data_IF_975891371135
#
_entry.id   IF_975891371135
#
_cell.length_a   1.000
_cell.length_b   1.000
_cell.length_c   1.000
_cell.angle_alpha   90.00
_cell.angle_beta   90.00
_cell.angle_gamma   90.00
#
_symmetry.space_group_name_H-M   'P 1'
#
loop_
_entity.id
_entity.type
_entity.pdbx_description
1 polymer ?
#
# COMPACT_ATOMS: atom_id res chain seq x y z
N UNK A 1 -8.12 -33.19 2.50
CA UNK A 1 -7.24 -32.51 0.78
C UNK A 1 -7.61 -31.12 1.04
N UNK A 2 -7.28 -29.99 1.58
CA UNK A 2 -7.24 -28.68 1.89
C UNK A 2 -6.47 -27.90 0.64
N UNK A 3 -7.73 -27.18 -0.35
CA UNK A 3 -6.77 -26.68 -0.95
C UNK A 3 -5.97 -25.14 -0.76
N UNK A 4 -5.18 -25.44 -0.93
CA UNK A 4 -4.24 -24.17 -0.38
C UNK A 4 -4.20 -23.33 -1.36
N UNK A 5 -5.38 -22.30 -1.34
CA UNK A 5 -5.85 -21.14 -2.19
C UNK A 5 -4.23 -19.67 -2.29
N UNK A 6 -3.53 -19.81 -1.43
CA UNK A 6 -2.31 -19.08 -1.48
C UNK A 6 -1.44 -19.30 -0.97
N UNK A 7 -0.07 -18.97 -2.07
CA UNK A 7 1.12 -19.72 -2.13
C UNK A 7 1.95 -19.80 -0.76
N UNK A 8 2.40 -21.36 -0.60
CA UNK A 8 3.34 -21.56 0.33
C UNK A 8 4.44 -20.60 0.71
N UNK A 9 5.06 -21.10 1.63
CA UNK A 9 6.24 -19.85 2.43
C UNK A 9 7.56 -20.60 1.28
N UNK A 10 8.58 -19.32 1.41
CA UNK A 10 9.77 -19.59 0.11
C UNK A 10 10.46 -20.83 0.56
N UNK A 11 10.19 -21.55 1.44
CA UNK A 11 11.06 -22.81 1.57
C UNK A 11 10.50 -24.14 1.14
N UNK A 12 8.77 -24.28 0.43
CA UNK A 12 8.26 -25.37 -0.29
C UNK A 12 7.88 -25.24 -1.83
N UNK A 13 8.23 -26.55 -2.59
CA UNK A 13 8.01 -26.72 -3.98
C UNK A 13 8.51 -25.45 -4.85
N UNK A 14 8.74 -26.79 -5.80
CA UNK A 14 9.30 -25.79 -7.46
C UNK A 14 7.97 -25.12 -7.83
N UNK A 15 7.62 -23.86 -8.23
CA UNK A 15 6.99 -23.36 -8.98
C UNK A 15 6.37 -23.79 -10.66
N UNK A 16 5.05 -23.97 -11.08
CA UNK A 16 4.55 -24.11 -12.01
C UNK A 16 5.82 -22.97 -12.84
N UNK A 17 6.49 -23.12 -13.39
CA UNK A 17 7.38 -22.15 -14.97
C UNK A 17 6.72 -21.26 -15.41
N UNK A 18 5.93 -20.34 -14.65
CA UNK A 18 5.15 -19.55 -16.27
C UNK A 18 6.10 -18.76 -16.98
N UNK A 19 5.98 -18.58 -18.35
CA UNK A 19 6.93 -18.09 -19.34
C UNK A 19 7.57 -16.97 -18.58
N UNK A 20 9.22 -16.92 -18.32
CA UNK A 20 9.37 -15.38 -17.58
C UNK A 20 9.31 -14.26 -19.15
N UNK A 21 8.43 -14.55 -20.02
CA UNK A 21 7.76 -13.33 -20.96
C UNK A 21 6.71 -13.06 -20.49
N UNK A 22 5.87 -14.09 -20.19
CA UNK A 22 4.27 -13.84 -19.16
C UNK A 22 3.76 -13.15 -18.22
N UNK A 23 5.35 -13.41 -17.36
CA UNK A 23 5.20 -12.91 -16.05
C UNK A 23 5.30 -11.41 -15.79
N UNK A 24 6.57 -11.13 -17.31
CA UNK A 24 7.43 -10.03 -17.53
C UNK A 24 6.47 -9.29 -17.88
N UNK A 25 5.32 -9.01 -18.56
CA UNK A 25 4.12 -8.81 -19.32
C UNK A 25 3.07 -8.43 -18.88
N UNK A 26 3.00 -9.40 -17.31
CA UNK A 26 2.04 -8.90 -16.26
C UNK A 26 2.29 -8.24 -15.84
N UNK A 27 3.34 -8.03 -15.20
CA UNK A 27 4.38 -7.02 -14.54
C UNK A 27 4.23 -5.57 -14.83
N UNK A 28 4.61 -5.08 -16.09
CA UNK A 28 4.98 -4.21 -16.55
C UNK A 28 3.94 -3.60 -17.60
N UNK A 29 2.95 -4.86 -17.87
CA UNK A 29 1.62 -4.37 -18.74
C UNK A 29 0.65 -3.25 -17.99
N UNK A 30 0.39 -3.23 -16.58
CA UNK A 30 -0.60 -2.12 -16.20
C UNK A 30 0.84 -0.81 -16.18
N UNK A 31 1.73 -0.99 -15.93
CA UNK A 31 2.44 0.16 -15.89
C UNK A 31 2.71 1.11 -17.49
N UNK A 32 2.87 -0.13 -18.87
CA UNK A 32 2.32 0.49 -19.79
C UNK A 32 1.31 1.35 -20.36
N UNK A 33 0.02 0.19 -19.76
CA UNK A 33 -1.24 1.15 -20.00
C UNK A 33 -1.08 2.25 -19.31
N UNK A 34 -0.80 2.54 -18.44
CA UNK A 34 -0.33 3.78 -17.79
C UNK A 34 -0.09 4.94 -18.04
N UNK A 35 1.30 4.68 -18.82
CA UNK A 35 2.09 5.93 -19.86
C UNK A 35 1.50 5.82 -21.35
N UNK A 36 0.71 4.86 -21.60
CA UNK A 36 0.28 5.29 -22.70
C UNK A 36 -1.30 5.44 -22.41
N UNK A 37 -1.84 5.85 -21.52
CA UNK A 37 -3.10 6.97 -20.84
C UNK A 37 -2.22 7.90 -20.55
N UNK A 38 -1.18 8.38 -20.19
CA UNK A 38 -1.23 9.29 -20.13
C UNK A 38 -0.94 10.17 -20.91
N UNK A 39 0.25 9.72 -22.28
CA UNK A 39 0.48 10.55 -23.37
C UNK A 39 -0.18 10.49 -24.30
N UNK A 40 -1.88 9.60 -24.21
CA UNK A 40 -2.90 9.46 -24.96
C UNK A 40 -4.12 10.22 -24.86
N UNK A 41 -4.43 10.40 -23.43
CA UNK A 41 -5.03 10.66 -22.76
C UNK A 41 -6.40 11.57 -23.50
N UNK A 42 -5.68 12.25 -24.15
CA UNK A 42 -6.77 13.59 -24.78
C UNK A 42 -7.35 12.70 -25.39
N UNK A 43 -6.78 12.22 -26.59
CA UNK A 43 -7.07 10.70 -27.60
C UNK A 43 -8.02 9.66 -27.21
N UNK A 44 -7.92 9.55 -26.30
CA UNK A 44 -8.25 8.40 -25.50
C UNK A 44 -10.19 9.09 -25.10
N UNK A 45 -10.13 10.52 -24.31
CA UNK A 45 -11.04 11.47 -24.41
C UNK A 45 -12.01 11.14 -25.55
N UNK A 46 -11.69 11.81 -26.66
CA UNK A 46 -12.34 11.86 -27.86
C UNK A 46 -12.70 10.77 -28.51
N UNK A 47 -12.36 9.43 -28.48
CA UNK A 47 -12.87 8.21 -28.80
C UNK A 47 -13.49 7.61 -27.98
N UNK A 48 -13.57 7.98 -26.72
CA UNK A 48 -14.58 7.25 -25.22
C UNK A 48 -14.87 7.93 -24.52
N UNK A 49 -16.18 8.43 -24.92
CA UNK A 49 -17.48 9.19 -23.88
C UNK A 49 -16.99 9.12 -22.06
N UNK A 50 -17.24 7.61 -22.14
CA UNK A 50 -17.22 7.31 -20.32
C UNK A 50 -15.71 7.69 -19.89
N UNK A 51 -14.75 7.55 -20.99
CA UNK A 51 -13.39 7.89 -20.46
C UNK A 51 -13.26 9.55 -20.21
N UNK A 52 -13.87 10.48 -21.27
CA UNK A 52 -13.73 11.37 -20.86
C UNK A 52 -14.57 12.50 -19.67
N UNK A 53 -15.52 11.83 -19.35
CA UNK A 53 -16.30 11.92 -18.48
C UNK A 53 -15.35 11.64 -16.83
N UNK A 54 -14.00 11.20 -16.43
CA UNK A 54 -13.23 11.16 -15.73
C UNK A 54 -12.06 12.51 -15.95
N UNK A 55 -12.17 13.41 -16.80
CA UNK A 55 -11.78 14.24 -16.27
C UNK A 55 -10.51 14.69 -17.42
N UNK A 56 -9.31 15.15 -16.59
CA UNK A 56 -7.77 14.86 -17.05
C UNK A 56 -7.03 13.62 -17.70
N UNK A 57 -6.73 13.67 -18.66
CA UNK A 57 -5.84 12.55 -18.64
C UNK A 57 -4.89 11.84 -18.14
N UNK A 58 -4.48 12.25 -16.79
CA UNK A 58 -4.03 11.80 -15.91
C UNK A 58 -5.00 11.03 -14.62
N UNK A 59 -6.54 11.10 -14.93
CA UNK A 59 -7.63 10.42 -14.50
C UNK A 59 -7.87 9.28 -15.06
N UNK A 60 -7.62 9.26 -16.54
CA UNK A 60 -7.75 8.35 -17.66
C UNK A 60 -6.60 7.43 -17.57
N UNK A 61 -5.64 7.97 -17.26
CA UNK A 61 -4.02 6.96 -17.11
C UNK A 61 -4.67 6.08 -15.93
N UNK A 62 -4.94 6.50 -14.87
CA UNK A 62 -4.95 6.28 -13.50
C UNK A 62 -6.40 5.13 -13.00
N UNK A 63 -7.73 5.32 -14.25
CA UNK A 63 -8.43 4.64 -14.39
C UNK A 63 -7.67 3.24 -14.92
N UNK A 64 -7.15 3.20 -15.98
CA UNK A 64 -6.60 2.54 -17.53
C UNK A 64 -5.85 1.71 -15.99
N UNK A 65 -4.74 2.23 -15.53
CA UNK A 65 -4.01 1.52 -15.07
C UNK A 65 -4.77 0.53 -13.69
N UNK A 66 -5.68 0.95 -12.85
CA UNK A 66 -6.06 -0.07 -11.78
C UNK A 66 -6.94 -0.56 -12.91
N UNK A 67 -7.98 -1.03 -13.71
CA UNK A 67 -8.64 -1.88 -14.75
C UNK A 67 -7.08 -2.90 -15.07
N UNK A 68 -6.06 -2.40 -15.44
CA UNK A 68 -4.96 -3.09 -16.07
C UNK A 68 -4.27 -4.06 -14.69
N UNK A 69 -4.22 -3.28 -13.59
CA UNK A 69 -3.55 -3.94 -12.14
C UNK A 69 -4.69 -4.93 -12.06
N UNK A 70 -5.63 -5.12 -12.11
CA UNK A 70 -6.32 -6.25 -11.96
C UNK A 70 -6.97 -6.97 -12.47
N UNK A 71 -6.92 -6.75 -13.82
CA UNK A 71 -6.84 -7.87 -15.17
C UNK A 71 -5.78 -8.68 -15.19
N UNK A 72 -4.07 -7.95 -15.12
CA UNK A 72 -3.30 -8.56 -14.30
C UNK A 72 -3.26 -9.34 -13.31
N UNK A 73 -3.59 -9.25 -12.55
CA UNK A 73 -3.79 -10.25 -10.88
C UNK A 73 -4.78 -11.43 -11.69
N UNK A 74 -5.82 -11.16 -12.16
CA UNK A 74 -6.64 -12.03 -12.72
C UNK A 74 -6.03 -13.21 -13.24
N UNK A 75 -5.47 -12.92 -14.19
CA UNK A 75 -4.71 -13.36 -15.39
C UNK A 75 -3.87 -14.25 -14.95
N UNK A 76 -3.15 -13.35 -14.12
CA UNK A 76 -2.08 -14.02 -12.92
C UNK A 76 -2.72 -15.39 -12.17
N UNK A 77 -3.47 -15.20 -11.75
CA UNK A 77 -3.99 -15.99 -10.76
C UNK A 77 -5.13 -17.64 -11.59
N UNK A 78 -5.82 -17.44 -12.76
CA UNK A 78 -6.08 -18.19 -13.55
C UNK A 78 -5.17 -19.12 -14.27
N UNK A 79 -3.40 -18.44 -14.50
CA UNK A 79 -2.32 -19.79 -14.78
C UNK A 79 -2.07 -20.25 -13.49
N UNK A 80 -1.71 -19.60 -12.60
CA UNK A 80 -0.97 -19.77 -11.43
C UNK A 80 -1.84 -20.51 -10.08
N UNK A 81 -3.33 -20.64 -10.43
CA UNK A 81 -4.36 -20.73 -9.43
C UNK A 81 -3.77 -20.54 -8.02
N UNK A 82 -2.99 -19.79 -7.81
CA UNK A 82 -2.22 -18.91 -6.55
C UNK A 82 -2.39 -17.63 -6.49
N UNK A 83 -3.07 -16.95 -5.58
CA UNK A 83 -2.78 -15.46 -5.89
C UNK A 83 -0.94 -15.08 -5.28
N UNK A 84 -0.47 -14.98 -6.01
CA UNK A 84 0.67 -13.84 -5.72
C UNK A 84 0.62 -12.53 -4.70
N UNK A 85 1.11 -12.94 -3.51
CA UNK A 85 0.70 -11.75 -2.57
C UNK A 85 1.08 -10.69 -2.59
N UNK A 86 2.22 -10.55 -3.33
CA UNK A 86 2.97 -9.29 -3.49
C UNK A 86 2.31 -8.60 -4.85
N UNK A 87 2.15 -9.05 -5.99
CA UNK A 87 1.16 -8.05 -6.93
C UNK A 87 -0.51 -8.21 -6.08
N UNK A 88 -0.67 -8.73 -4.88
CA UNK A 88 -2.25 -8.71 -4.83
C UNK A 88 -1.96 -7.21 -3.90
N UNK A 89 -0.39 -7.10 -2.61
CA UNK A 89 -0.72 -6.13 -2.19
C UNK A 89 -0.42 -4.84 -2.95
N UNK A 90 0.47 -5.06 -3.84
CA UNK A 90 0.59 -3.47 -4.91
C UNK A 90 -1.14 -3.29 -5.91
N UNK A 91 -1.66 -4.38 -6.22
CA UNK A 91 -2.83 -3.82 -6.75
C UNK A 91 -3.56 -3.50 -5.52
N UNK A 92 -4.01 -4.17 -4.58
CA UNK A 92 -4.42 -3.01 -3.33
C UNK A 92 -4.43 -1.67 -3.27
N UNK A 93 -3.40 -1.26 -3.24
CA UNK A 93 -2.78 -0.02 -2.93
C UNK A 93 -2.84 0.86 -4.14
N UNK A 94 -2.62 0.45 -5.93
CA UNK A 94 -3.05 0.73 -6.77
C UNK A 94 -4.40 1.49 -6.92
N UNK A 95 -5.52 0.20 -6.43
CA UNK A 95 -6.92 0.63 -6.22
C UNK A 95 -6.99 1.44 -5.38
N UNK A 96 -6.92 1.67 -3.90
CA UNK A 96 -7.03 2.57 -3.41
C UNK A 96 -6.70 3.85 -3.68
N UNK A 97 -5.23 3.90 -3.92
CA UNK A 97 -4.97 5.17 -4.36
C UNK A 97 -5.72 5.77 -5.83
N UNK A 98 -5.52 5.07 -6.52
CA UNK A 98 -5.73 5.74 -8.12
C UNK A 98 -7.61 6.09 -7.91
N UNK A 99 -8.52 4.93 -7.12
CA UNK A 99 -9.85 5.48 -6.94
C UNK A 99 -9.52 7.16 -5.93
N UNK A 100 -8.65 6.81 -4.81
CA UNK A 100 -8.89 8.24 -4.50
C UNK A 100 -8.07 9.67 -5.15
N UNK A 101 -7.48 9.10 -5.76
CA UNK A 101 -7.18 10.34 -6.76
C UNK A 101 -8.43 10.53 -7.83
N UNK A 102 -9.00 10.04 -8.22
CA UNK A 102 -10.34 10.05 -9.33
C UNK A 102 -11.58 10.97 -8.46
N UNK A 103 -11.71 10.30 -6.94
CA UNK A 103 -12.93 10.76 -6.04
C UNK A 103 -12.82 11.58 -5.67
N UNK A 104 -11.28 12.23 -5.49
CA UNK A 104 -11.06 13.52 -4.54
C UNK A 104 -10.90 14.61 -4.90
N UNK A 105 -11.24 15.11 -5.80
CA UNK A 105 -11.69 16.31 -6.71
C UNK A 105 -11.70 17.81 -6.56
N UNK A 106 -12.01 17.77 -4.98
CA UNK A 106 -12.44 19.23 -4.14
C UNK A 106 -11.77 19.05 -2.92
N UNK A 107 -11.91 20.36 -2.33
CA UNK A 107 -11.06 20.68 -1.57
C UNK A 107 -10.98 20.50 0.25
N UNK A 108 -12.16 19.72 0.93
CA UNK A 108 -12.37 19.47 1.96
C UNK A 108 -12.16 17.98 2.37
N UNK A 109 -11.52 17.19 0.97
CA UNK A 109 -11.41 16.15 1.11
C UNK A 109 -9.78 16.03 0.89
N UNK A 110 -8.86 17.08 1.03
CA UNK A 110 -7.53 17.02 1.13
C UNK A 110 -7.39 16.63 2.95
N UNK A 111 -8.09 16.94 3.67
CA UNK A 111 -7.87 16.71 4.60
C UNK A 111 -8.22 15.17 5.47
N UNK A 112 -9.26 14.40 5.02
CA UNK A 112 -9.69 12.59 5.36
C UNK A 112 -8.70 11.91 4.13
N UNK A 113 -8.04 12.61 3.10
CA UNK A 113 -6.67 11.54 2.59
C UNK A 113 -5.28 11.38 3.33
N UNK A 114 -5.60 11.75 4.81
CA UNK A 114 -4.21 11.05 5.35
C UNK A 114 -5.31 9.55 5.90
N UNK A 115 -6.45 10.38 6.76
CA UNK A 115 -7.20 9.31 7.49
C UNK A 115 -7.38 8.08 6.79
N UNK A 116 -7.85 7.89 5.44
CA UNK A 116 -8.03 7.05 4.40
C UNK A 116 -7.00 6.18 4.17
N UNK A 117 -5.67 6.89 4.13
CA UNK A 117 -4.72 6.14 3.52
C UNK A 117 -3.86 5.44 4.63
N UNK A 118 -3.98 6.14 6.18
CA UNK A 118 -3.58 5.75 7.03
C UNK A 118 -4.49 4.32 7.54
N UNK A 119 -5.88 4.18 7.65
CA UNK A 119 -7.15 3.39 7.87
C UNK A 119 -6.72 2.04 6.66
N UNK A 120 -6.74 2.48 5.50
CA UNK A 120 -6.71 1.49 4.56
C UNK A 120 -4.92 0.41 5.33
N UNK A 121 -3.83 1.27 5.31
CA UNK A 121 -2.62 0.69 5.70
C UNK A 121 -3.03 -0.32 6.97
N UNK A 122 -3.36 0.23 8.14
CA UNK A 122 -3.60 -0.12 9.03
C UNK A 122 -4.83 -1.61 8.58
N UNK A 123 -5.89 -1.68 8.33
CA UNK A 123 -6.62 -2.83 8.08
C UNK A 123 -5.98 -3.64 7.51
N UNK A 124 -5.46 -3.16 6.12
CA UNK A 124 -4.59 -4.08 5.61
C UNK A 124 -2.89 -5.03 6.04
N UNK A 125 -2.44 -4.29 6.86
CA UNK A 125 -1.47 -4.99 7.63
C UNK A 125 -2.01 -6.08 8.70
N UNK A 126 -2.75 -5.38 9.32
CA UNK A 126 -3.87 -6.30 10.90
C UNK A 126 -4.47 -7.30 9.75
N UNK A 127 -5.19 -7.39 8.79
CA UNK A 127 -6.14 -7.94 7.88
C UNK A 127 -4.98 -8.99 7.59
N UNK A 128 -4.01 -8.75 7.15
CA UNK A 128 -2.86 -9.86 6.63
C UNK A 128 -2.02 -10.54 7.77
N UNK A 129 -1.64 -10.18 8.75
CA UNK A 129 -1.35 -10.48 9.89
C UNK A 129 -2.39 -11.55 10.47
N UNK A 130 -4.12 -11.44 10.65
CA UNK A 130 -5.47 -11.97 10.97
C UNK A 130 -4.78 -13.32 10.16
N UNK A 131 -4.75 -13.51 8.73
CA UNK A 131 -4.44 -14.61 7.72
C UNK A 131 -3.06 -15.25 7.98
N UNK A 132 -2.86 -14.67 9.53
CA UNK A 132 -1.04 -15.39 9.60
C UNK A 132 0.02 -14.88 8.01
N UNK A 133 0.00 -13.98 7.28
CA UNK A 133 1.12 -13.55 6.71
C UNK A 133 1.35 -11.68 7.16
N UNK A 134 2.53 -12.20 8.04
CA UNK A 134 2.87 -10.60 8.17
C UNK A 134 3.94 -10.09 7.20
N UNK A 135 2.66 -8.84 6.33
CA UNK A 135 2.78 -8.45 5.34
C UNK A 135 4.04 -7.39 5.03
N UNK A 136 4.70 -6.88 6.38
CA UNK A 136 5.52 -6.23 6.57
C UNK A 136 6.63 -6.70 6.73
N UNK A 137 6.88 -8.16 6.38
CA UNK A 137 8.01 -9.12 6.56
C UNK A 137 8.38 -9.03 4.82
N UNK A 138 7.25 -9.40 3.74
CA UNK A 138 7.56 -9.64 2.78
C UNK A 138 8.08 -8.32 1.78
N UNK A 139 7.42 -7.08 2.47
CA UNK A 139 7.95 -5.37 2.04
C UNK A 139 9.03 -5.16 2.28
N UNK A 140 9.95 -5.73 3.84
CA UNK A 140 11.02 -4.62 4.06
C UNK A 140 12.15 -5.98 4.53
N UNK A 141 11.52 -7.21 4.15
CA UNK A 141 12.53 -8.18 4.06
C UNK A 141 14.07 -7.48 3.48
N UNK A 142 14.06 -7.01 2.51
CA UNK A 142 15.35 -6.57 1.78
C UNK A 142 15.97 -5.49 2.88
N UNK A 143 15.67 -5.19 3.90
CA UNK A 143 15.89 -4.04 4.73
C UNK A 143 17.06 -4.35 5.81
N UNK A 144 16.26 -5.32 6.67
CA UNK A 144 16.73 -6.57 7.84
C UNK A 144 16.24 -7.11 8.04
N UNK A 145 16.57 -8.39 8.48
CA UNK A 145 16.15 -9.90 8.77
C UNK A 145 15.85 -10.26 9.80
N UNK A 146 14.54 -10.83 10.50
CA UNK A 146 14.26 -11.29 11.60
C UNK A 146 13.03 -12.18 11.48
N UNK A 147 13.25 -12.97 12.47
CA UNK A 147 12.46 -14.41 12.72
C UNK A 147 11.14 -13.86 12.67
N UNK A 148 10.66 -15.18 12.36
CA UNK A 148 8.90 -14.82 12.34
C UNK A 148 7.92 -14.39 12.89
N UNK A 149 8.56 -14.52 14.46
CA UNK A 149 8.06 -14.08 16.03
C UNK A 149 7.95 -12.46 15.78
N UNK A 150 9.01 -11.83 15.42
CA UNK A 150 9.66 -10.87 15.41
C UNK A 150 8.70 -9.66 14.12
N UNK A 151 8.89 -10.34 12.85
CA UNK A 151 7.71 -9.97 12.05
C UNK A 151 6.53 -9.77 11.73
N UNK A 152 5.62 -10.95 12.39
CA UNK A 152 4.47 -10.85 13.49
C UNK A 152 4.39 -9.78 14.50
N UNK A 153 4.93 -9.58 15.67
CA UNK A 153 4.88 -8.30 16.53
C UNK A 153 5.36 -7.19 15.31
N UNK A 154 6.22 -6.84 14.60
CA UNK A 154 6.47 -5.34 14.00
C UNK A 154 5.30 -5.10 13.06
N UNK A 155 4.71 -6.00 12.06
CA UNK A 155 3.66 -5.79 11.30
C UNK A 155 2.01 -5.66 12.06
N UNK A 156 1.92 -6.19 13.32
CA UNK A 156 0.99 -5.68 14.47
C UNK A 156 1.15 -4.12 15.01
N UNK A 157 1.91 -4.00 15.46
CA UNK A 157 2.74 -2.50 15.74
C UNK A 157 2.63 -1.42 14.55
N UNK A 158 2.79 -2.17 13.60
CA UNK A 158 2.74 -0.78 12.32
C UNK A 158 1.08 -0.53 12.02
N UNK A 159 0.38 -2.15 11.88
CA UNK A 159 -0.93 -2.09 11.85
C UNK A 159 -1.57 -0.83 12.82
N UNK A 160 -1.12 -0.89 14.21
CA UNK A 160 -1.79 -0.52 15.14
C UNK A 160 -1.29 1.01 15.50
N UNK A 161 -0.54 1.38 14.95
CA UNK A 161 0.40 2.82 14.65
C UNK A 161 -0.59 3.69 13.46
N UNK A 162 -0.74 3.11 12.06
CA UNK A 162 -1.42 3.81 11.24
C UNK A 162 -3.16 3.72 11.41
N UNK A 163 -3.53 2.48 12.16
CA UNK A 163 -4.94 3.29 12.87
C UNK A 163 -5.00 4.28 13.99
N UNK A 164 -3.90 4.27 14.66
CA UNK A 164 -3.78 5.09 15.40
C UNK A 164 -3.48 6.55 15.07
N UNK A 165 -2.89 6.25 13.94
CA UNK A 165 -2.58 7.57 12.95
C UNK A 165 -3.83 8.67 12.50
N UNK A 166 -4.66 7.45 11.55
CA UNK A 166 -5.51 7.56 11.69
C UNK A 166 -6.76 8.33 12.38
N UNK A 167 -6.77 8.15 13.46
CA UNK A 167 -7.79 8.61 14.71
C UNK A 167 -6.75 9.91 15.17
N UNK A 168 -5.47 10.44 15.26
CA UNK A 168 -5.15 11.01 15.47
C UNK A 168 -5.13 12.84 14.86
N UNK A 169 -5.35 12.05 13.09
CA UNK A 169 -5.22 13.02 12.30
C UNK A 169 -7.10 13.82 12.34
N UNK A 170 -7.96 12.92 12.71
CA UNK A 170 -9.49 12.89 12.62
C UNK A 170 -9.77 14.02 13.88
N UNK A 171 -8.65 13.89 14.91
CA UNK A 171 -9.20 14.49 16.43
C UNK A 171 -8.63 15.90 16.02
N UNK A 172 -7.24 16.10 14.81
CA UNK A 172 -6.79 17.34 14.69
C UNK A 172 -7.39 18.10 14.15
N UNK A 173 -7.87 17.51 12.72
CA UNK A 173 -8.51 18.43 11.76
C UNK A 173 -9.61 19.08 12.71
N UNK A 174 -10.47 18.06 13.12
CA UNK A 174 -11.71 18.42 13.51
C UNK A 174 -11.55 19.41 14.75
N UNK A 175 -10.26 18.69 15.46
CA UNK A 175 -10.78 20.15 16.96
C UNK A 175 -10.22 21.25 16.58
N UNK A 176 -8.55 21.27 15.61
CA UNK A 176 -8.72 22.92 14.67
C UNK A 176 -9.92 23.32 14.60
N UNK A 177 -10.72 22.67 13.33
CA UNK A 177 -12.00 23.02 12.91
C UNK A 177 -12.83 23.53 13.87
N UNK A 178 -13.17 23.00 14.57
CA UNK A 178 -13.82 23.47 16.12
C UNK A 178 -13.59 24.90 16.76
N UNK A 179 -12.21 24.76 16.84
CA UNK A 179 -12.12 26.38 18.03
C UNK A 179 -10.91 27.05 16.99
N UNK A 180 -10.74 27.02 16.07
CA UNK A 180 -10.24 28.11 14.78
C UNK A 180 -11.14 28.30 13.88
N UNK A 181 -10.81 29.56 13.35
CA UNK A 181 -11.10 29.83 11.88
C UNK A 181 -10.29 29.17 10.98
N UNK A 182 -11.07 29.19 9.73
CA UNK A 182 -11.17 27.99 8.85
C UNK A 182 -9.50 28.56 8.10
N UNK A 183 -9.48 29.38 7.60
CA UNK A 183 -8.07 29.78 7.13
C UNK A 183 -6.53 29.34 8.33
N UNK A 184 -6.93 29.64 9.35
CA UNK A 184 -5.91 29.31 10.31
C UNK A 184 -5.68 27.80 10.41
N UNK A 185 -6.97 26.77 10.97
CA UNK A 185 -7.44 26.12 11.24
C UNK A 185 -6.90 25.12 9.90
N UNK A 186 -6.67 25.03 8.76
CA UNK A 186 -5.78 24.62 7.44
C UNK A 186 -4.55 24.69 7.42
N UNK A 187 -4.23 26.24 8.16
CA UNK A 187 -2.60 25.88 8.30
C UNK A 187 -1.83 25.42 9.18
N UNK A 188 -2.89 25.15 10.37
CA UNK A 188 -1.91 24.51 11.59
C UNK A 188 -1.89 23.02 10.90
N UNK A 189 -3.48 22.51 10.33
CA UNK A 189 -3.39 21.36 9.87
C UNK A 189 -2.73 21.09 8.66
N UNK A 190 -2.04 21.78 8.05
CA UNK A 190 -1.22 21.52 7.07
C UNK A 190 0.29 21.38 8.05
N UNK A 191 0.59 21.84 8.65
CA UNK A 191 1.56 22.04 9.46
C UNK A 191 1.96 20.90 10.27
N UNK A 192 1.08 20.43 11.24
CA UNK A 192 0.94 19.38 11.97
C UNK A 192 0.59 17.80 10.84
N UNK A 193 0.30 18.27 9.87
CA UNK A 193 0.54 16.66 8.70
C UNK A 193 1.90 16.61 8.60
N UNK A 194 3.05 17.24 8.20
CA UNK A 194 3.80 17.23 7.73
C UNK A 194 4.86 16.92 8.36
N UNK A 195 4.65 17.81 9.86
CA UNK A 195 5.66 17.73 10.99
C UNK A 195 5.43 16.41 12.31
N UNK A 196 4.14 16.76 12.45
CA UNK A 196 3.75 16.13 13.82
C UNK A 196 3.73 15.11 13.19
N UNK A 197 3.19 14.31 12.12
CA UNK A 197 3.04 12.79 11.92
C UNK A 197 4.75 12.54 11.73
N UNK A 198 5.96 12.85 11.08
CA UNK A 198 6.87 12.71 11.02
C UNK A 198 7.84 12.90 12.20
N UNK A 199 7.33 13.32 13.23
CA UNK A 199 8.09 13.39 14.64
C UNK A 199 7.48 12.30 15.29
N UNK A 200 5.87 11.90 14.58
CA UNK A 200 5.29 10.87 15.66
C UNK A 200 5.76 9.39 14.84
N UNK A 201 6.06 9.09 13.64
CA UNK A 201 7.11 7.84 13.19
C UNK A 201 8.31 8.15 13.58
N UNK A 202 9.29 9.03 13.63
CA UNK A 202 10.49 8.87 14.32
C UNK A 202 10.18 8.54 15.43
N UNK A 203 9.53 8.85 16.68
CA UNK A 203 9.64 8.23 18.08
C UNK A 203 8.94 7.04 17.83
N UNK A 204 7.86 6.71 17.07
CA UNK A 204 7.28 5.54 16.50
C UNK A 204 8.82 4.06 16.15
N UNK A 205 9.53 4.61 15.01
CA UNK A 205 11.10 3.78 14.67
C UNK A 205 11.95 3.60 15.76
N UNK A 206 12.12 4.63 16.66
CA UNK A 206 12.91 4.33 17.66
C UNK A 206 12.32 3.74 19.20
N UNK A 207 10.75 3.37 19.15
CA UNK A 207 10.26 2.37 19.81
C UNK A 207 10.29 1.17 19.32
N UNK A 208 10.60 1.13 18.30
CA UNK A 208 10.47 -0.32 17.45
C UNK A 208 12.51 -1.05 17.23
N UNK A 209 13.13 -0.25 17.84
CA UNK A 209 13.90 -0.69 17.81
C UNK A 209 14.84 -1.54 18.58
N UNK A 210 14.73 -1.42 19.87
CA UNK A 210 14.90 -2.74 20.89
C UNK A 210 14.05 -4.36 20.64
N UNK A 211 12.98 -4.05 20.06
CA UNK A 211 12.04 -5.01 19.40
C UNK A 211 12.69 -6.32 18.09
N UNK A 212 13.10 -4.84 17.41
CA UNK A 212 13.93 -5.82 15.77
C UNK A 212 15.17 -6.05 16.11
N UNK A 213 15.76 -5.22 17.13
CA UNK A 213 17.34 -6.04 17.78
C UNK A 213 17.13 -7.09 18.61
N UNK A 214 15.86 -7.58 19.17
CA UNK A 214 15.78 -8.40 19.86
C UNK A 214 15.61 -10.02 18.88
N UNK A 215 15.01 -9.32 17.64
CA UNK A 215 14.58 -10.76 16.84
C UNK A 215 15.37 -10.52 15.49
N UNK A 216 16.38 -9.58 15.26
CA UNK A 216 16.84 -9.71 14.29
C UNK A 216 18.27 -11.11 14.12
N UNK A 217 17.80 -11.56 12.60
CA UNK A 217 18.88 -12.65 12.59
C UNK A 217 20.32 -12.36 12.04
N UNK A 218 20.41 -11.02 12.06
CA UNK A 218 21.99 -10.93 11.77
C UNK A 218 23.05 -10.81 12.70
N UNK A 219 22.50 -11.27 13.90
CA UNK A 219 23.38 -11.18 15.33
C UNK A 219 24.15 -12.66 15.02
N UNK A 220 23.41 -13.62 14.27
CA UNK A 220 24.13 -15.26 14.88
C UNK A 220 25.18 -15.31 13.67
N UNK A 221 25.88 -14.76 13.39
CA UNK A 221 27.08 -14.91 12.44
C UNK A 221 28.39 -14.75 12.88
N UNK A 222 28.63 -14.97 14.09
CA UNK A 222 30.57 -15.27 14.57
C UNK A 222 30.32 -16.42 15.27
N UNK A 223 30.62 -17.37 14.97
CA UNK A 223 31.71 -18.33 15.43
C UNK A 223 32.56 -17.64 15.67
N UNK A 224 33.50 -18.22 16.40
CA UNK A 224 34.87 -17.55 16.72
C UNK A 224 35.86 -17.68 16.29
N UNK A 225 36.21 -16.40 16.05
CA UNK A 225 37.76 -16.16 15.33
C UNK A 225 38.74 -15.35 16.48
#
# INVERSE_FOLDING_TARGET
MSQHIIEPGPSEVKKPQVNPLLKMALELGPLLIFFFGTFKGEWLAAQFPVLAGLGKPLFIATALFMVATVVSLVISWLLTRTIPLMPLVSAVVVLVFGALSIWLQNDTFIKMKPTIIYTLFGAVLLGGLAFGRPLLGYVLDAAFRLDDEGWRKLTFRWGLFFLASAVVNEIVWRGLAALLPAAQADEYWAGFKLFGFTILTVIFIFTQMPMIARHSLDGEGKPGE
#
